data_IF_731734276278
#
_entry.id   IF_731734276278
#
_cell.length_a   1.000
_cell.length_b   1.000
_cell.length_c   1.000
_cell.angle_alpha   90.00
_cell.angle_beta   90.00
_cell.angle_gamma   90.00
#
_symmetry.space_group_name_H-M   'P 1'
#
loop_
_entity.id
_entity.type
_entity.pdbx_description
1 polymer ?
#
# COMPACT_ATOMS: atom_id res chain seq x y z
N UNK A 1 -11.84 16.01 -10.41
CA UNK A 1 -11.00 14.75 -9.91
C UNK A 1 -11.41 13.25 -10.23
N UNK A 2 -10.14 12.54 -10.19
CA UNK A 2 -10.01 11.54 -10.91
C UNK A 2 -11.16 10.29 -9.42
N UNK A 3 -11.61 9.33 -9.62
CA UNK A 3 -11.94 8.63 -8.60
C UNK A 3 -11.14 7.50 -8.03
N UNK A 4 -10.49 7.60 -7.41
CA UNK A 4 -9.42 6.73 -6.34
C UNK A 4 -9.67 5.33 -6.84
N UNK A 5 -10.92 4.95 -7.11
CA UNK A 5 -11.37 3.68 -7.31
C UNK A 5 -11.30 3.23 -8.91
N UNK A 6 -11.51 4.03 -9.49
CA UNK A 6 -11.58 3.79 -11.09
C UNK A 6 -10.61 2.80 -11.48
N UNK A 7 -9.68 2.89 -10.92
CA UNK A 7 -8.57 1.72 -10.92
C UNK A 7 -9.35 0.11 -10.97
N UNK A 8 -9.62 0.24 -9.45
CA UNK A 8 -10.13 -0.90 -9.44
C UNK A 8 -11.37 -1.20 -9.94
N UNK A 9 -12.33 -0.67 -10.14
CA UNK A 9 -13.12 -1.06 -11.18
C UNK A 9 -13.07 -1.46 -12.37
N UNK A 10 -11.70 -1.03 -12.97
CA UNK A 10 -11.37 -1.18 -14.31
C UNK A 10 -10.59 -2.95 -14.62
N UNK A 11 -9.87 -2.88 -13.28
CA UNK A 11 -9.25 -4.44 -12.78
C UNK A 11 -10.26 -5.31 -12.81
N UNK A 12 -11.28 -4.81 -12.08
CA UNK A 12 -12.71 -6.07 -11.67
C UNK A 12 -13.00 -6.59 -13.08
N UNK A 13 -13.70 -5.63 -13.70
CA UNK A 13 -14.34 -5.62 -14.90
C UNK A 13 -13.37 -6.52 -16.08
N UNK A 14 -11.80 -6.70 -15.96
CA UNK A 14 -11.03 -7.16 -16.59
C UNK A 14 -11.22 -8.94 -16.53
N UNK A 15 -11.23 -8.58 -14.98
CA UNK A 15 -11.14 -9.97 -14.38
C UNK A 15 -12.40 -11.06 -14.36
N UNK A 16 -13.69 -10.26 -14.47
CA UNK A 16 -14.57 -10.28 -14.52
C UNK A 16 -14.94 -10.79 -16.03
N UNK A 17 -14.04 -10.61 -17.10
CA UNK A 17 -14.14 -11.00 -18.69
C UNK A 17 -14.78 -9.90 -19.31
N UNK A 18 -14.96 -8.50 -19.15
CA UNK A 18 -15.71 -7.87 -19.68
C UNK A 18 -14.84 -6.16 -19.61
N UNK A 19 -15.16 -6.01 -21.08
CA UNK A 19 -14.42 -4.57 -21.30
C UNK A 19 -15.42 -3.26 -20.16
N UNK A 20 -14.24 -2.60 -20.14
CA UNK A 20 -14.58 -1.61 -18.54
C UNK A 20 -14.95 -0.45 -19.06
N UNK A 21 -14.82 -0.32 -20.83
CA UNK A 21 -15.27 0.85 -21.26
C UNK A 21 -16.28 0.45 -21.96
N UNK A 22 -16.79 -0.48 -22.95
CA UNK A 22 -17.82 -0.59 -23.54
C UNK A 22 -18.72 -1.20 -22.77
N UNK A 23 -18.28 -2.34 -21.54
CA UNK A 23 -19.03 -3.07 -21.00
C UNK A 23 -19.55 -4.42 -22.14
N UNK A 24 -18.72 -4.96 -22.70
CA UNK A 24 -19.21 -6.12 -23.33
C UNK A 24 -18.38 -7.40 -22.80
N UNK A 25 -18.86 -8.71 -23.21
CA UNK A 25 -18.20 -9.37 -22.65
C UNK A 25 -17.31 -9.36 -23.70
N UNK A 26 -15.97 -10.02 -23.32
CA UNK A 26 -15.08 -10.54 -23.87
C UNK A 26 -14.75 -11.77 -24.44
N UNK A 27 -14.57 -11.87 -26.25
CA UNK A 27 -14.66 -13.28 -26.67
C UNK A 27 -13.68 -14.63 -26.07
N UNK A 28 -14.16 -15.49 -26.21
CA UNK A 28 -13.61 -16.81 -25.73
C UNK A 28 -11.91 -16.85 -25.02
N UNK A 29 -11.36 -16.67 -26.67
CA UNK A 29 -10.03 -16.73 -26.81
C UNK A 29 -9.33 -15.56 -25.91
N UNK A 30 -9.92 -14.42 -25.72
CA UNK A 30 -9.48 -12.90 -24.86
C UNK A 30 -8.33 -13.84 -23.69
N UNK A 31 -7.20 -13.18 -23.81
CA UNK A 31 -6.10 -13.53 -22.81
C UNK A 31 -6.71 -12.89 -21.18
N UNK A 32 -7.93 -12.41 -21.39
CA UNK A 32 -8.56 -11.89 -19.87
C UNK A 32 -9.47 -13.45 -19.88
N UNK A 33 -9.59 -14.18 -20.36
CA UNK A 33 -10.68 -15.20 -20.06
C UNK A 33 -9.58 -16.47 -19.60
N UNK A 34 -8.45 -16.16 -19.74
CA UNK A 34 -7.16 -17.40 -19.72
C UNK A 34 -7.11 -17.64 -17.78
N UNK A 35 -7.46 -18.83 -16.99
CA UNK A 35 -7.72 -19.11 -16.40
C UNK A 35 -6.57 -18.59 -14.74
N UNK A 36 -5.14 -18.22 -15.92
CA UNK A 36 -4.04 -17.64 -15.14
C UNK A 36 -4.45 -16.17 -15.12
N UNK A 37 -4.45 -15.64 -16.15
CA UNK A 37 -4.51 -14.42 -15.80
C UNK A 37 -6.00 -13.60 -15.61
N UNK A 38 -6.78 -14.28 -15.13
CA UNK A 38 -8.18 -13.83 -14.15
C UNK A 38 -7.67 -14.20 -12.49
N UNK A 39 -6.38 -15.46 -12.20
CA UNK A 39 -6.15 -15.80 -11.22
C UNK A 39 -5.47 -14.43 -10.16
N UNK A 40 -4.39 -14.00 -11.47
CA UNK A 40 -3.37 -12.90 -11.53
C UNK A 40 -4.28 -11.78 -10.95
N UNK A 41 -5.42 -11.89 -11.80
CA UNK A 41 -5.63 -9.99 -11.65
C UNK A 41 -6.72 -9.94 -10.33
N UNK A 42 -7.63 -11.43 -9.80
CA UNK A 42 -7.79 -11.16 -8.50
C UNK A 42 -7.06 -11.34 -7.65
N UNK A 43 -6.00 -11.90 -8.01
CA UNK A 43 -4.90 -11.74 -6.61
C UNK A 43 -4.17 -10.31 -6.27
N UNK A 44 -4.23 -9.55 -7.60
CA UNK A 44 -3.70 -7.91 -7.51
C UNK A 44 -4.33 -7.12 -7.08
N UNK A 45 -5.92 -7.43 -6.86
CA UNK A 45 -7.24 -6.33 -6.45
C UNK A 45 -7.35 -6.74 -5.21
N UNK A 46 -7.16 -7.95 -5.28
CA UNK A 46 -7.51 -8.20 -3.09
C UNK A 46 -6.08 -7.75 -2.46
N UNK A 47 -4.48 -7.72 -3.07
CA UNK A 47 -3.97 -6.89 -2.41
C UNK A 47 -3.73 -5.69 -2.14
N UNK A 48 -4.47 -4.84 -3.27
CA UNK A 48 -4.80 -3.39 -3.31
C UNK A 48 -5.84 -3.33 -2.06
N UNK A 49 -7.03 -3.68 -2.25
CA UNK A 49 -7.91 -3.49 -1.10
C UNK A 49 -7.42 -3.53 0.11
N UNK A 50 -6.59 -4.86 0.53
CA UNK A 50 -6.23 -4.88 2.07
C UNK A 50 -5.09 -3.58 2.10
N UNK A 51 -4.26 -3.21 0.74
CA UNK A 51 -3.37 -1.73 1.65
C UNK A 51 -4.35 -0.59 1.37
N UNK A 52 -5.58 -0.31 1.04
CA UNK A 52 -6.30 0.58 0.77
C UNK A 52 -6.58 0.54 2.36
N UNK A 53 -7.29 -0.48 2.64
CA UNK A 53 -8.33 -0.48 4.24
C UNK A 53 -7.10 -0.38 5.49
N UNK A 54 -5.40 -0.74 5.21
CA UNK A 54 -4.42 -0.67 6.56
C UNK A 54 -4.58 0.78 6.76
N UNK A 55 -4.86 2.12 5.38
CA UNK A 55 -4.84 3.36 5.42
C UNK A 55 -2.80 3.56 5.69
N UNK A 56 -2.85 4.69 5.45
CA UNK A 56 -1.67 4.88 5.59
C UNK A 56 -0.99 4.25 6.96
N UNK A 57 -0.04 3.20 7.12
CA UNK A 57 0.82 3.02 7.89
C UNK A 57 1.92 4.24 8.43
N UNK A 58 2.00 5.02 7.71
CA UNK A 58 2.49 6.25 7.41
C UNK A 58 2.57 7.01 9.00
N UNK A 59 1.12 7.16 9.00
CA UNK A 59 0.55 7.87 9.77
C UNK A 59 1.11 7.59 11.22
N UNK A 60 1.15 6.23 11.17
CA UNK A 60 1.85 5.58 12.11
C UNK A 60 3.07 6.16 13.14
N UNK A 61 3.78 6.02 11.97
CA UNK A 61 5.44 6.69 12.25
C UNK A 61 5.21 8.13 12.23
N UNK A 62 4.32 8.92 11.71
CA UNK A 62 4.58 10.48 11.94
C UNK A 62 3.81 10.35 12.91
N UNK A 63 3.25 10.13 13.17
CA UNK A 63 2.25 10.33 14.47
C UNK A 63 3.58 10.03 16.02
N UNK A 64 4.35 8.65 16.11
CA UNK A 64 5.03 8.42 17.23
C UNK A 64 6.22 9.57 16.88
N UNK A 65 6.69 9.57 15.51
CA UNK A 65 8.18 10.36 15.58
C UNK A 65 7.60 12.01 15.84
N UNK A 66 6.48 12.49 15.70
CA UNK A 66 5.81 13.45 16.90
C UNK A 66 5.67 13.45 17.82
N UNK A 67 5.13 12.48 18.84
CA UNK A 67 5.54 12.37 19.87
C UNK A 67 6.99 12.50 20.58
N UNK A 68 7.92 11.84 19.94
CA UNK A 68 8.98 12.04 20.60
C UNK A 68 9.79 13.15 20.22
N UNK A 69 9.31 14.14 19.27
CA UNK A 69 9.62 15.68 19.22
C UNK A 69 9.61 16.32 20.38
N UNK A 70 7.68 16.38 20.24
CA UNK A 70 7.18 16.83 21.40
C UNK A 70 7.63 16.79 23.20
N UNK A 71 7.98 15.35 23.27
CA UNK A 71 8.34 15.35 24.49
C UNK A 71 10.03 15.82 24.81
N UNK A 72 10.94 15.96 23.83
CA UNK A 72 11.97 16.25 23.67
C UNK A 72 12.25 18.01 24.06
N UNK A 73 10.89 18.94 23.45
CA UNK A 73 11.07 20.00 23.76
C UNK A 73 10.28 20.98 25.43
N UNK A 74 10.00 19.50 25.83
CA UNK A 74 9.27 20.00 27.22
C UNK A 74 10.31 19.06 28.27
N UNK A 75 11.97 18.73 27.66
CA UNK A 75 12.31 18.33 29.28
C UNK A 75 13.45 19.18 29.62
N UNK A 76 14.01 19.58 30.34
CA UNK A 76 15.02 20.44 30.67
C UNK A 76 16.77 19.94 30.35
N UNK A 77 16.88 20.85 29.77
CA UNK A 77 18.17 21.27 29.10
C UNK A 77 18.94 20.20 28.86
N UNK A 78 18.70 19.03 28.48
CA UNK A 78 19.80 17.99 28.52
C UNK A 78 21.45 18.66 27.99
N UNK A 79 22.32 18.01 28.97
CA UNK A 79 23.33 18.23 28.70
C UNK A 79 24.49 17.89 27.87
N UNK A 80 25.08 18.37 26.44
CA UNK A 80 25.70 17.71 25.29
C UNK A 80 25.76 16.91 25.00
N UNK A 81 24.89 15.91 24.14
CA UNK A 81 25.09 14.53 23.27
C UNK A 81 26.48 14.43 22.62
N UNK A 82 27.34 13.33 22.88
CA UNK A 82 28.18 13.29 21.88
C UNK A 82 27.72 12.84 20.77
N UNK A 83 28.73 13.66 19.48
CA UNK A 83 27.96 12.99 18.10
C UNK A 83 27.89 11.42 17.58
N UNK A 84 26.75 10.97 17.68
CA UNK A 84 26.47 9.76 17.21
C UNK A 84 26.11 9.76 15.64
N UNK A 85 27.58 9.09 15.37
CA UNK A 85 27.38 8.83 13.73
C UNK A 85 26.09 7.79 13.44
N UNK A 86 25.30 7.95 12.69
CA UNK A 86 24.31 6.88 12.19
C UNK A 86 24.81 5.87 12.13
N UNK A 87 24.86 4.87 12.86
CA UNK A 87 25.36 3.24 11.98
C UNK A 87 23.79 2.70 11.77
N UNK A 88 23.77 2.41 10.30
CA UNK A 88 21.99 1.49 10.10
C UNK A 88 22.43 0.08 10.93
N UNK A 89 21.31 -0.41 11.65
CA UNK A 89 21.59 -1.80 12.09
C UNK A 89 20.12 -2.38 11.64
N UNK A 90 20.24 -3.18 10.62
CA UNK A 90 19.32 -4.13 9.76
C UNK A 90 17.92 -4.34 10.64
N UNK A 91 16.90 -5.19 10.19
CA UNK A 91 15.90 -5.86 10.66
C UNK A 91 16.72 -7.22 11.11
N UNK A 92 16.73 -7.52 12.90
CA UNK A 92 16.74 -8.71 13.35
C UNK A 92 15.44 -9.47 12.95
N UNK A 93 15.67 -11.15 12.02
CA UNK A 93 15.09 -12.24 11.95
C UNK A 93 14.39 -12.95 12.80
N UNK A 94 13.49 -13.18 13.20
CA UNK A 94 13.11 -13.92 13.99
C UNK A 94 13.69 -15.64 14.56
N UNK A 95 14.11 -15.93 15.00
CA UNK A 95 14.11 -17.48 15.37
C UNK A 95 13.20 -18.19 16.37
#
# INVERSE_FOLDING_TARGET
MQDTNRHLEILQAQAAGTDPITGEVFPADSPYNQPEIIRALFFAINQLEALAEKGNQGLAWVKKMNCLQNALVMAPRLPSLPNYILAPTEPLKPG
#
